data_IF_631311775606
#
_entry.id   IF_631311775606
#
_cell.length_a   1.000
_cell.length_b   1.000
_cell.length_c   1.000
_cell.angle_alpha   90.00
_cell.angle_beta   90.00
_cell.angle_gamma   90.00
#
_symmetry.space_group_name_H-M   'P 1'
#
loop_
_entity.id
_entity.type
_entity.pdbx_description
1 polymer ?
#
# COMPACT_ATOMS: atom_id res chain seq x y z
N UNK A 1 -5.87 -11.82 -13.09
CA UNK A 1 -4.46 -11.03 -12.39
C UNK A 1 -3.78 -11.39 -11.47
N UNK A 2 -1.93 -11.50 -11.78
CA UNK A 2 -1.19 -11.69 -10.66
C UNK A 2 -0.38 -10.53 -10.69
N UNK A 3 -0.45 -10.23 -8.35
CA UNK A 3 -0.09 -8.97 -8.32
C UNK A 3 1.12 -9.04 -7.16
N UNK A 4 2.27 -8.79 -7.56
CA UNK A 4 3.29 -8.79 -6.66
C UNK A 4 3.25 -7.77 -5.84
N UNK A 5 3.67 -8.55 -4.35
CA UNK A 5 3.74 -7.46 -3.44
C UNK A 5 4.79 -7.98 -1.91
N UNK A 6 5.13 -6.84 -1.12
CA UNK A 6 5.55 -7.29 0.20
C UNK A 6 4.71 -7.28 1.32
N UNK A 7 4.84 -8.06 1.81
CA UNK A 7 3.75 -8.20 3.34
C UNK A 7 5.27 -7.38 4.73
N UNK A 8 4.68 -6.53 4.96
CA UNK A 8 5.53 -6.26 6.68
C UNK A 8 4.40 -5.85 7.80
N UNK A 9 5.10 -5.69 8.86
CA UNK A 9 4.93 -4.99 9.79
C UNK A 9 5.25 -4.17 10.86
N UNK A 10 4.87 -3.15 11.41
CA UNK A 10 5.90 -2.36 12.13
C UNK A 10 4.78 -2.11 13.90
N UNK A 11 5.48 -2.86 14.61
CA UNK A 11 4.26 -3.00 16.01
C UNK A 11 3.17 -3.19 15.81
N UNK A 12 3.32 -4.24 15.25
CA UNK A 12 2.02 -4.71 15.49
C UNK A 12 0.89 -4.37 13.93
N UNK A 13 1.53 -2.98 13.76
CA UNK A 13 0.50 -2.33 12.56
C UNK A 13 0.48 -2.82 11.07
N UNK A 14 0.31 -4.15 10.17
CA UNK A 14 0.54 -4.45 8.92
C UNK A 14 0.42 -4.06 7.51
N UNK A 15 1.62 -4.25 6.71
CA UNK A 15 1.32 -3.24 5.56
C UNK A 15 1.12 -4.35 4.36
N UNK A 16 0.33 -4.08 3.10
CA UNK A 16 1.30 -4.43 1.90
C UNK A 16 2.24 -3.43 1.33
N UNK A 17 2.87 -3.80 0.63
CA UNK A 17 3.47 -2.90 -0.48
C UNK A 17 3.78 -3.34 -2.19
N UNK A 18 3.40 -2.51 -2.57
CA UNK A 18 3.14 -2.15 -3.64
C UNK A 18 4.31 -1.46 -4.80
N UNK A 19 5.06 -1.94 -5.40
CA UNK A 19 6.27 -1.59 -5.95
C UNK A 19 5.28 -0.75 -7.35
N UNK A 20 5.19 0.57 -8.01
CA UNK A 20 4.93 1.30 -8.82
C UNK A 20 3.66 0.52 -10.10
N UNK A 21 2.76 0.39 -9.34
CA UNK A 21 2.17 -0.58 -9.81
C UNK A 21 1.70 -0.01 -11.49
N UNK A 22 2.04 -0.81 -12.58
CA UNK A 22 1.83 -0.19 -13.76
C UNK A 22 0.37 -0.18 -14.27
N UNK A 23 -0.92 -0.67 -13.55
CA UNK A 23 -2.09 -1.32 -13.33
C UNK A 23 -2.57 0.13 -12.40
N UNK A 24 -3.11 0.52 -12.30
CA UNK A 24 -3.45 2.14 -11.71
C UNK A 24 -5.36 1.11 -11.22
N UNK A 25 -5.42 0.18 -12.00
CA UNK A 25 -7.05 -0.71 -11.40
C UNK A 25 -6.47 -1.12 -10.12
N UNK A 26 -5.15 -1.32 -9.79
CA UNK A 26 -5.10 -1.57 -8.31
C UNK A 26 -5.46 -1.12 -7.17
N UNK A 27 -4.97 0.29 -7.59
CA UNK A 27 -5.36 1.33 -6.44
C UNK A 27 -7.13 1.46 -6.42
N UNK A 28 -7.94 0.73 -6.92
CA UNK A 28 -9.51 0.99 -6.83
C UNK A 28 -9.97 0.35 -5.58
N UNK A 29 -10.76 1.02 -4.85
CA UNK A 29 -10.76 1.03 -3.39
C UNK A 29 -11.37 -0.60 -3.34
N UNK A 30 -12.62 -0.56 -4.01
CA UNK A 30 -13.20 -1.61 -3.92
C UNK A 30 -12.44 -3.17 -4.47
N UNK A 31 -10.89 -3.30 -4.82
CA UNK A 31 -10.20 -4.35 -5.23
C UNK A 31 -9.25 -4.45 -3.53
N UNK A 32 -8.85 -2.81 -3.27
CA UNK A 32 -8.11 -3.07 -2.15
C UNK A 32 -8.76 -3.44 -0.61
N UNK A 33 -10.28 -3.03 -0.62
CA UNK A 33 -10.86 -3.84 0.00
C UNK A 33 -10.84 -5.57 0.25
N UNK A 34 -11.38 -5.53 -1.15
CA UNK A 34 -11.05 -7.41 -1.20
C UNK A 34 -9.48 -7.49 -0.72
N UNK A 35 -8.64 -7.16 -0.87
CA UNK A 35 -7.12 -7.73 -0.97
C UNK A 35 -7.06 -7.60 0.77
N UNK A 36 -7.73 -6.04 1.44
CA UNK A 36 -7.04 -6.17 2.99
C UNK A 36 -8.03 -6.69 3.76
N UNK A 37 -8.82 -8.00 3.17
CA UNK A 37 -9.98 -8.94 4.08
C UNK A 37 -8.94 -9.67 4.67
N UNK A 38 -8.70 -9.78 6.04
CA UNK A 38 -7.65 -10.99 6.36
C UNK A 38 -7.92 -12.76 6.14
N UNK A 39 -9.58 -12.71 6.28
CA UNK A 39 -9.82 -14.21 5.96
C UNK A 39 -9.89 -14.93 4.83
N UNK A 40 -10.09 -13.77 3.35
CA UNK A 40 -9.86 -14.33 2.33
C UNK A 40 -9.14 -13.99 1.26
N UNK A 41 -8.70 -12.43 1.67
CA UNK A 41 -7.65 -11.21 1.17
C UNK A 41 -6.04 -11.71 1.74
N UNK A 42 -5.14 -10.92 1.30
CA UNK A 42 -4.05 -10.73 1.78
C UNK A 42 -4.27 -10.53 3.19
N UNK A 43 -5.09 -9.42 4.03
CA UNK A 43 -4.80 -9.25 4.96
C UNK A 43 -3.82 -7.94 5.37
N UNK A 44 -4.31 -6.37 5.98
CA UNK A 44 -3.29 -5.36 6.10
C UNK A 44 -4.44 -4.61 6.89
N UNK A 45 -3.59 -3.72 7.22
CA UNK A 45 -4.70 -2.14 7.94
C UNK A 45 -4.14 -1.16 6.78
N UNK A 46 -3.08 -1.44 6.23
CA UNK A 46 -2.52 -0.45 5.48
C UNK A 46 -2.12 -1.14 4.09
N UNK A 47 -2.38 -0.44 2.78
CA UNK A 47 -1.69 -0.86 1.56
C UNK A 47 -0.57 0.78 1.43
N UNK A 48 0.92 0.17 0.95
CA UNK A 48 1.73 1.27 0.36
C UNK A 48 2.14 0.67 -0.85
N UNK A 49 1.40 2.08 -1.89
CA UNK A 49 2.13 2.20 -2.97
C UNK A 49 3.41 3.05 -3.47
N UNK A 50 4.34 2.75 -3.74
CA UNK A 50 5.41 2.79 -4.22
C UNK A 50 5.79 3.46 -5.93
N UNK A 51 5.25 4.85 -6.09
CA UNK A 51 5.14 5.53 -7.18
C UNK A 51 6.82 5.97 -7.45
N UNK A 52 6.93 6.60 -8.86
CA UNK A 52 7.88 7.34 -8.81
C UNK A 52 8.00 8.67 -8.12
N UNK A 53 9.40 9.53 -7.86
CA UNK A 53 9.65 10.67 -6.96
C UNK A 53 8.88 11.28 -7.89
N UNK A 54 8.52 12.47 -6.83
CA UNK A 54 7.63 13.58 -7.52
C UNK A 54 8.61 14.90 -7.27
N UNK A 55 9.57 14.44 -6.21
CA UNK A 55 11.00 15.99 -6.37
C UNK A 55 11.88 15.54 -6.94
N UNK A 56 12.84 15.97 -7.22
CA UNK A 56 14.44 16.43 -7.08
C UNK A 56 15.23 15.79 -5.96
N UNK A 57 15.78 14.53 -5.96
CA UNK A 57 16.89 14.45 -4.96
C UNK A 57 15.84 12.93 -4.57
N UNK A 58 14.58 12.93 -4.26
CA UNK A 58 14.18 12.19 -3.88
C UNK A 58 14.19 10.74 -4.69
N UNK A 59 14.09 9.54 -4.09
CA UNK A 59 14.07 8.32 -4.67
C UNK A 59 13.14 7.32 -5.35
N UNK A 60 11.62 7.72 -4.10
CA UNK A 60 10.41 7.29 -4.16
C UNK A 60 9.65 8.38 -4.14
N UNK A 61 8.44 8.73 -4.60
CA UNK A 61 7.08 9.04 -3.61
C UNK A 61 5.51 8.06 -3.23
N UNK A 62 5.71 8.01 -2.19
CA UNK A 62 4.11 6.61 -1.91
C UNK A 62 3.22 7.11 -1.39
N UNK A 63 2.23 6.55 -1.85
CA UNK A 63 0.57 6.81 -1.66
C UNK A 63 0.42 5.80 -0.28
N UNK A 64 -0.87 5.82 0.65
CA UNK A 64 -1.03 4.85 1.97
C UNK A 64 -2.55 4.94 1.24
N UNK A 65 -2.92 3.54 1.45
CA UNK A 65 -4.33 3.18 1.62
C UNK A 65 -4.88 2.71 2.43
N UNK A 66 -5.92 3.10 3.18
CA UNK A 66 -6.19 2.21 4.25
C UNK A 66 -7.10 0.70 3.80
N UNK A 67 -7.29 -0.38 4.72
CA UNK A 67 -7.81 -1.34 4.07
C UNK A 67 -9.90 -1.29 3.57
N UNK A 68 -10.35 0.25 3.62
CA UNK A 68 -11.35 0.48 3.50
C UNK A 68 -11.28 1.08 1.84
N UNK A 69 -9.87 1.73 1.46
CA UNK A 69 -9.89 1.89 0.27
C UNK A 69 -9.65 2.90 0.17
N UNK A 70 -9.35 3.58 1.17
CA UNK A 70 -9.37 5.33 1.24
C UNK A 70 -8.16 5.72 1.64
N UNK A 71 -7.31 6.37 0.83
CA UNK A 71 -6.60 7.29 0.11
C UNK A 71 -5.98 8.11 1.43
N UNK A 72 -4.95 8.01 2.27
CA UNK A 72 -4.45 8.85 3.47
C UNK A 72 -2.83 9.89 3.29
N UNK A 73 -2.90 10.73 3.68
CA UNK A 73 -1.95 11.22 3.90
C UNK A 73 -0.62 11.04 4.42
N UNK A 74 -0.79 10.33 5.80
CA UNK A 74 0.20 10.01 6.65
C UNK A 74 0.01 9.08 7.86
N UNK A 75 1.00 8.06 7.26
CA UNK A 75 1.31 6.82 8.62
C UNK A 75 2.49 7.13 8.92
N UNK A 76 3.11 7.36 10.07
CA UNK A 76 4.29 7.28 10.43
C UNK A 76 4.58 5.93 10.82
N UNK A 77 4.15 4.91 10.79
CA UNK A 77 4.38 3.46 10.90
C UNK A 77 4.95 2.73 9.34
N UNK A 78 4.08 3.24 8.69
CA UNK A 78 4.68 2.68 7.29
C UNK A 78 5.46 4.03 6.88
N UNK A 79 5.78 5.03 7.08
CA UNK A 79 7.08 5.57 5.96
C UNK A 79 8.48 4.61 7.30
N UNK A 80 8.22 4.25 8.19
CA UNK A 80 9.47 3.47 8.78
C UNK A 80 9.15 2.22 8.08
N UNK A 81 8.63 1.52 7.27
CA UNK A 81 8.74 0.22 6.37
C UNK A 81 9.18 0.71 5.18
N UNK A 82 9.44 1.90 4.32
CA UNK A 82 9.57 2.11 2.99
C UNK A 82 11.11 2.66 3.54
#
# INVERSE_FOLDING_TARGET
MRIDFTKMHGVGNDFVVFDAPADESLLAPGLLRRLGERRTGIGFDQALVLERPRRAGTAVFYRIFNRDGDEVEQCGNGARCV
#
